data_IF_656341918702
#
_entry.id   IF_656341918702
#
_cell.length_a   1.000
_cell.length_b   1.000
_cell.length_c   1.000
_cell.angle_alpha   90.00
_cell.angle_beta   90.00
_cell.angle_gamma   90.00
#
_symmetry.space_group_name_H-M   'P 1'
#
loop_
_entity.id
_entity.type
_entity.pdbx_description
1 polymer ?
#
# COMPACT_ATOMS: atom_id res chain seq x y z
N UNK A 1 -9.87 -22.79 28.38
CA UNK A 1 -8.62 -22.59 27.68
C UNK A 1 -8.40 -21.40 27.11
N UNK A 2 -7.59 -20.59 28.16
CA UNK A 2 -6.70 -19.13 27.76
C UNK A 2 -6.09 -19.56 26.52
N UNK A 3 -6.33 -18.84 25.47
CA UNK A 3 -5.18 -17.99 24.58
C UNK A 3 -3.90 -17.63 25.65
N UNK A 4 -2.70 -18.12 25.67
CA UNK A 4 -1.90 -17.70 26.20
C UNK A 4 -0.88 -16.74 25.37
N UNK A 5 -1.24 -15.65 25.35
CA UNK A 5 -0.28 -14.55 24.46
C UNK A 5 1.11 -14.50 24.69
N UNK A 6 2.08 -16.16 24.74
CA UNK A 6 3.41 -15.65 25.44
C UNK A 6 3.91 -14.80 24.13
N UNK A 7 4.59 -13.55 24.66
CA UNK A 7 5.21 -12.35 23.99
C UNK A 7 7.03 -13.26 23.41
N UNK A 8 6.80 -14.25 22.73
CA UNK A 8 7.76 -14.85 22.05
C UNK A 8 7.37 -14.62 20.44
N UNK A 9 6.45 -14.38 19.90
CA UNK A 9 6.33 -14.65 18.23
C UNK A 9 6.66 -13.20 18.01
N UNK A 10 6.96 -11.82 18.50
CA UNK A 10 7.69 -11.03 18.14
C UNK A 10 9.55 -11.32 17.92
N UNK A 11 9.35 -12.24 16.84
CA UNK A 11 11.09 -11.96 16.67
C UNK A 11 11.03 -11.83 15.80
N UNK A 12 12.29 -11.12 15.18
CA UNK A 12 12.97 -9.86 14.00
C UNK A 12 12.51 -10.69 13.13
N UNK A 13 12.21 -11.71 12.67
CA UNK A 13 12.14 -12.13 11.62
C UNK A 13 10.96 -12.49 10.94
N UNK A 14 9.64 -11.55 11.53
CA UNK A 14 8.34 -11.24 11.31
C UNK A 14 8.82 -9.71 10.37
N UNK A 15 9.28 -8.99 10.88
CA UNK A 15 9.49 -7.68 10.74
C UNK A 15 10.18 -7.20 9.46
N UNK A 16 10.89 -8.28 8.80
CA UNK A 16 11.62 -8.48 7.76
C UNK A 16 10.40 -9.07 6.46
N UNK A 17 9.47 -9.72 7.14
CA UNK A 17 8.59 -10.46 6.10
C UNK A 17 7.73 -9.41 5.69
N UNK A 18 7.12 -8.36 6.39
CA UNK A 18 6.38 -7.12 6.16
C UNK A 18 6.88 -5.50 5.89
N UNK A 19 6.49 -5.59 4.62
CA UNK A 19 6.53 -3.96 4.00
C UNK A 19 5.71 -3.50 4.72
N UNK A 20 5.90 -1.88 4.85
CA UNK A 20 4.90 -0.81 5.34
C UNK A 20 5.18 0.24 4.89
N UNK A 21 3.76 0.67 3.93
CA UNK A 21 3.88 2.39 3.39
C UNK A 21 3.04 3.06 4.27
N UNK A 22 2.90 3.68 4.97
CA UNK A 22 1.84 4.63 6.19
C UNK A 22 1.52 5.61 5.17
N UNK A 23 0.54 5.86 5.45
CA UNK A 23 -0.59 7.08 5.18
C UNK A 23 0.19 8.17 4.88
N UNK A 24 1.27 8.79 6.47
CA UNK A 24 1.84 9.70 6.19
C UNK A 24 3.12 9.39 7.11
N UNK A 25 4.37 10.25 6.57
CA UNK A 25 5.73 10.54 7.28
C UNK A 25 5.72 11.58 8.15
N UNK A 26 6.12 11.78 8.85
CA UNK A 26 6.48 12.99 9.52
C UNK A 26 8.26 12.89 9.24
N UNK A 27 8.41 14.22 8.17
CA UNK A 27 9.80 14.12 7.74
C UNK A 27 10.16 15.62 8.03
N UNK A 28 11.48 16.46 8.67
CA UNK A 28 11.72 17.33 8.54
C UNK A 28 12.09 17.90 6.89
N UNK A 29 11.49 18.41 6.11
CA UNK A 29 11.82 18.65 4.66
C UNK A 29 12.72 20.04 4.69
N UNK A 30 13.16 20.47 5.81
CA UNK A 30 14.70 21.49 5.77
C UNK A 30 15.89 20.67 5.84
N UNK A 31 16.02 19.52 6.29
CA UNK A 31 17.15 18.84 5.84
C UNK A 31 17.02 18.44 4.61
N UNK A 32 18.48 18.27 3.80
CA UNK A 32 19.09 17.78 2.56
C UNK A 32 18.93 16.47 2.56
N UNK A 33 17.86 15.51 2.57
CA UNK A 33 17.96 14.07 2.80
C UNK A 33 17.68 13.52 1.31
N UNK A 34 18.68 13.16 0.79
CA UNK A 34 18.27 12.14 -0.30
C UNK A 34 17.20 11.42 -0.68
N UNK A 35 16.83 10.41 -1.63
CA UNK A 35 16.45 9.11 -1.65
C UNK A 35 16.93 7.93 -1.10
N UNK A 36 18.39 7.64 -1.80
CA UNK A 36 18.99 7.05 -1.35
C UNK A 36 19.44 6.88 -0.02
N UNK A 37 19.68 8.07 1.05
CA UNK A 37 19.79 7.86 1.73
C UNK A 37 18.67 7.62 3.00
N UNK A 38 17.32 8.11 2.72
CA UNK A 38 16.36 7.73 3.00
C UNK A 38 15.94 6.29 2.92
N UNK A 39 15.84 5.61 2.15
CA UNK A 39 16.32 4.10 1.59
C UNK A 39 16.74 3.21 2.80
N UNK A 40 18.01 4.44 3.11
CA UNK A 40 18.93 3.33 4.78
C UNK A 40 18.71 3.65 5.38
N UNK A 41 18.10 4.97 5.90
CA UNK A 41 17.71 5.23 7.33
C UNK A 41 17.07 4.45 8.82
N UNK A 42 16.55 3.26 8.42
CA UNK A 42 16.46 2.34 9.56
C UNK A 42 17.27 1.59 9.67
N UNK A 43 17.69 1.23 8.72
CA UNK A 43 18.52 -0.28 8.48
C UNK A 43 19.45 -0.01 7.06
N UNK A 44 21.07 -0.17 7.21
CA UNK A 44 21.75 -0.45 6.12
C UNK A 44 21.61 -1.37 5.16
N UNK A 45 21.01 -0.69 4.33
CA UNK A 45 20.71 -1.25 2.58
C UNK A 45 22.04 -1.66 2.04
N UNK A 46 22.19 -2.71 1.38
CA UNK A 46 23.17 -2.41 0.31
C UNK A 46 23.03 -1.79 -1.00
N UNK A 47 23.75 -1.13 -1.71
CA UNK A 47 23.35 -0.40 -2.88
C UNK A 47 22.72 -0.78 -3.71
N UNK A 48 22.65 -2.25 -4.33
CA UNK A 48 22.26 -3.17 -4.94
C UNK A 48 20.71 -3.22 -4.99
N UNK A 49 20.22 -3.62 -3.19
CA UNK A 49 19.02 -3.45 -3.10
C UNK A 49 18.01 -2.28 -3.41
N UNK A 50 19.02 -1.30 -3.00
CA UNK A 50 17.86 0.34 -3.33
C UNK A 50 17.86 0.24 -4.48
N UNK A 51 19.35 -0.19 -5.59
CA UNK A 51 18.79 0.26 -6.81
C UNK A 51 18.22 -1.08 -7.58
N UNK A 52 17.69 -1.99 -6.72
CA UNK A 52 16.33 -2.83 -7.76
C UNK A 52 15.15 -2.27 -7.13
N UNK A 53 15.12 -1.67 -6.02
CA UNK A 53 13.74 -1.67 -5.44
C UNK A 53 12.92 -0.09 -5.79
N UNK A 54 14.10 0.85 -5.99
CA UNK A 54 13.82 1.99 -6.80
C UNK A 54 13.70 1.81 -8.71
N UNK A 55 14.38 0.89 -9.20
CA UNK A 55 14.14 0.37 -10.27
C UNK A 55 12.60 -0.24 -10.89
N UNK A 56 12.50 -1.13 -9.68
CA UNK A 56 11.01 -1.88 -9.92
C UNK A 56 9.71 -0.55 -9.69
N UNK A 57 10.32 0.16 -8.25
CA UNK A 57 8.95 1.24 -8.31
C UNK A 57 9.05 2.48 -10.15
N UNK A 58 10.03 2.23 -10.61
CA UNK A 58 10.01 3.19 -11.73
C UNK A 58 11.04 4.67 -11.64
N UNK A 59 12.10 4.91 -10.16
CA UNK A 59 11.80 5.74 -9.55
C UNK A 59 13.34 6.00 -9.44
N UNK A 60 14.31 5.15 -9.79
CA UNK A 60 15.84 4.79 -9.95
C UNK A 60 16.61 6.29 -10.58
N UNK A 61 16.00 7.36 -11.29
CA UNK A 61 16.64 8.11 -11.40
C UNK A 61 16.68 9.38 -10.78
N UNK A 62 15.66 8.92 -9.43
CA UNK A 62 15.59 10.07 -8.62
C UNK A 62 16.66 9.64 -7.22
N UNK A 63 17.26 8.65 -7.87
CA UNK A 63 18.27 7.79 -6.31
C UNK A 63 19.08 9.07 -5.55
N UNK A 64 19.46 10.12 -6.29
CA UNK A 64 20.51 11.47 -5.87
C UNK A 64 19.60 12.85 -5.39
N UNK A 65 18.04 12.80 -5.88
CA UNK A 65 17.81 13.56 -5.46
C UNK A 65 17.17 14.08 -4.44
N UNK A 66 16.81 15.26 -3.54
CA UNK A 66 16.73 15.82 -2.35
C UNK A 66 15.17 14.96 -2.22
N UNK A 67 14.36 14.75 -1.30
CA UNK A 67 13.22 13.99 -1.31
C UNK A 67 12.14 15.10 -1.23
N UNK A 68 12.49 16.63 -0.56
CA UNK A 68 11.76 17.68 -0.74
C UNK A 68 11.77 18.38 -1.89
N UNK A 69 12.43 17.55 -3.10
CA UNK A 69 11.88 18.13 -4.37
C UNK A 69 11.26 16.94 -5.43
N UNK A 70 10.44 16.39 -4.53
CA UNK A 70 10.12 14.92 -5.05
C UNK A 70 8.43 15.89 -5.46
N UNK A 71 7.34 15.79 -6.75
CA UNK A 71 6.19 15.34 -6.36
C UNK A 71 5.64 14.30 -5.25
N UNK A 72 4.80 14.16 -5.27
CA UNK A 72 3.58 13.39 -4.71
C UNK A 72 3.59 11.99 -4.86
N UNK A 73 3.16 11.88 -6.15
CA UNK A 73 3.65 10.47 -7.04
C UNK A 73 4.98 10.15 -6.95
N UNK A 74 5.97 10.86 -6.78
CA UNK A 74 7.25 10.04 -6.85
C UNK A 74 7.49 9.83 -5.51
N UNK A 75 7.12 10.87 -4.20
CA UNK A 75 7.23 10.25 -3.14
C UNK A 75 6.77 9.19 -2.95
N UNK A 76 5.81 8.91 -3.38
CA UNK A 76 5.11 7.43 -2.81
C UNK A 76 5.53 6.38 -3.69
N UNK A 77 6.19 6.34 -4.61
CA UNK A 77 6.88 5.50 -5.33
C UNK A 77 8.29 5.01 -4.43
N UNK A 78 9.00 6.58 -3.80
CA UNK A 78 10.00 6.11 -2.84
C UNK A 78 9.47 5.25 -1.71
N UNK A 79 8.33 5.63 -1.17
CA UNK A 79 8.00 4.99 -0.09
C UNK A 79 7.51 3.50 -0.31
N UNK A 80 6.92 3.36 -1.56
CA UNK A 80 6.81 1.68 -2.25
C UNK A 80 8.19 1.15 -1.96
N UNK A 81 9.16 1.90 -2.63
CA UNK A 81 10.48 1.03 -3.59
C UNK A 81 11.08 0.82 -1.74
N UNK A 82 11.05 1.97 -0.20
CA UNK A 82 11.50 1.76 0.45
C UNK A 82 10.80 -0.20 1.29
N UNK A 83 9.43 -0.08 1.70
CA UNK A 83 8.54 -1.23 2.00
C UNK A 83 9.00 -2.48 1.17
N UNK A 84 9.33 -2.47 -0.16
CA UNK A 84 9.63 -3.70 -1.35
C UNK A 84 11.43 -4.30 -1.17
N UNK A 85 12.09 -2.97 -0.52
CA UNK A 85 13.30 -3.46 -0.52
C UNK A 85 13.95 -4.96 0.37
N UNK A 86 13.33 -5.32 0.86
CA UNK A 86 13.69 -6.54 1.72
C UNK A 86 12.75 -7.98 1.37
N UNK A 87 12.09 -7.69 0.16
CA UNK A 87 11.47 -8.41 -0.71
C UNK A 87 10.18 -8.79 0.40
N UNK A 88 8.95 -8.39 1.05
CA UNK A 88 8.28 -8.86 1.78
C UNK A 88 7.15 -9.78 1.50
N UNK A 89 6.91 -10.84 2.76
CA UNK A 89 6.09 -11.70 2.45
C UNK A 89 4.32 -10.53 1.82
N UNK A 90 4.19 -9.81 2.93
CA UNK A 90 3.55 -8.90 2.99
C UNK A 90 3.29 -7.15 2.68
N UNK A 91 2.74 -6.67 1.88
CA UNK A 91 2.46 -5.90 1.42
C UNK A 91 1.56 -4.74 2.33
N UNK A 92 1.92 -3.94 3.42
CA UNK A 92 0.57 -2.87 4.06
C UNK A 92 0.52 -1.54 3.82
N UNK A 93 -0.31 -1.31 2.74
CA UNK A 93 -0.46 0.05 2.37
C UNK A 93 -1.60 0.74 3.11
N UNK A 94 -1.16 1.57 3.91
CA UNK A 94 -2.09 2.43 4.42
C UNK A 94 -2.37 3.71 3.11
N UNK A 95 -3.66 4.03 2.55
CA UNK A 95 -4.08 5.42 2.23
C UNK A 95 -2.56 5.51 1.05
N UNK A 96 -2.27 4.55 0.32
CA UNK A 96 -1.21 4.62 -0.63
C UNK A 96 -1.10 5.65 -1.52
N UNK A 97 -2.40 6.06 -2.17
CA UNK A 97 -3.01 7.17 -3.05
C UNK A 97 -2.89 8.62 -2.54
N UNK A 98 -2.79 8.89 -1.37
CA UNK A 98 -2.94 10.22 -0.59
C UNK A 98 -1.70 11.28 -1.32
N UNK A 99 -2.21 12.32 -1.64
CA UNK A 99 -1.37 13.56 -2.16
C UNK A 99 -1.07 12.86 -3.82
N UNK A 100 -1.81 12.35 -4.55
CA UNK A 100 -1.36 12.06 -5.71
C UNK A 100 -2.82 12.56 -6.75
N UNK A 101 -2.32 13.04 -7.83
CA UNK A 101 -3.51 13.45 -8.92
C UNK A 101 -4.21 11.89 -9.72
N UNK A 102 -5.42 12.00 -9.73
CA UNK A 102 -6.14 10.95 -10.16
C UNK A 102 -5.17 10.10 -11.43
N UNK A 103 -4.10 10.69 -12.25
CA UNK A 103 -3.60 9.91 -13.13
C UNK A 103 -2.24 8.65 -12.58
N UNK A 104 -1.87 9.74 -11.63
CA UNK A 104 -1.13 8.99 -10.46
C UNK A 104 -1.30 7.84 -9.73
N UNK A 105 -2.28 8.04 -9.58
CA UNK A 105 -3.82 7.16 -8.65
C UNK A 105 -3.23 5.60 -9.45
N UNK A 106 -3.91 5.50 -10.28
CA UNK A 106 -4.13 4.68 -11.49
C UNK A 106 -2.68 4.28 -11.89
N UNK A 107 -1.72 4.72 -11.87
CA UNK A 107 -0.78 3.97 -12.55
C UNK A 107 0.33 3.67 -10.89
N UNK A 108 -0.03 4.20 -10.05
CA UNK A 108 0.32 3.81 -8.44
C UNK A 108 -0.42 2.22 -8.14
N UNK A 109 -2.18 1.82 -8.55
CA UNK A 109 -2.42 0.95 -8.57
C UNK A 109 -1.71 -0.54 -9.63
N UNK A 110 -1.78 -0.11 -10.38
CA UNK A 110 -0.88 -1.23 -11.60
C UNK A 110 0.20 -1.48 -11.29
N UNK A 111 0.96 -0.32 -10.79
CA UNK A 111 2.09 -0.57 -10.29
C UNK A 111 2.33 -1.47 -9.00
N UNK A 112 1.71 -1.45 -8.19
CA UNK A 112 1.02 -2.14 -6.84
C UNK A 112 0.96 -3.68 -7.13
N UNK A 113 0.25 -3.65 -8.61
CA UNK A 113 -0.46 -5.38 -9.01
C UNK A 113 0.52 -5.99 -9.21
N UNK A 114 1.19 -5.47 -10.17
CA UNK A 114 2.36 -5.87 -10.73
C UNK A 114 3.62 -5.98 -9.60
N UNK A 115 4.46 -5.30 -8.85
CA UNK A 115 4.77 -5.99 -7.52
C UNK A 115 4.85 -6.75 -6.99
N UNK A 116 3.34 -7.10 -6.62
CA UNK A 116 2.49 -8.01 -5.67
C UNK A 116 3.23 -9.45 -7.12
N UNK A 117 2.32 -9.49 -8.10
CA UNK A 117 3.01 -10.49 -9.07
C UNK A 117 4.27 -10.87 -9.52
N UNK A 118 4.96 -9.60 -9.24
CA UNK A 118 6.95 -9.95 -9.12
C UNK A 118 7.62 -10.59 -8.15
N UNK A 119 6.98 -10.10 -6.64
CA UNK A 119 7.60 -10.49 -5.49
C UNK A 119 6.72 -11.48 -4.63
N UNK A 120 5.77 -12.05 -5.63
CA UNK A 120 4.72 -13.01 -5.11
C UNK A 120 4.69 -12.72 -3.61
N UNK A 121 4.05 -11.55 -3.57
CA UNK A 121 3.46 -11.53 -1.83
C UNK A 121 2.57 -11.13 -1.92
N UNK A 122 1.80 -11.04 -0.50
CA UNK A 122 -0.21 -10.45 -0.34
C UNK A 122 0.10 -8.96 -0.02
N UNK A 123 -1.17 -8.71 -0.22
CA UNK A 123 -0.97 -7.25 -0.06
C UNK A 123 -2.51 -7.20 1.01
N UNK A 124 -1.86 -6.03 1.99
CA UNK A 124 -3.34 -5.60 2.15
C UNK A 124 -3.29 -3.99 2.39
N UNK A 125 -4.43 -3.44 1.43
CA UNK A 125 -4.60 -2.05 1.32
C UNK A 125 -5.57 -1.96 2.38
N UNK A 126 -5.57 -0.63 2.80
CA UNK A 126 -6.15 0.54 3.91
C UNK A 126 -6.58 1.03 3.33
N UNK A 127 -7.62 1.45 2.59
CA UNK A 127 -8.23 2.92 1.88
C UNK A 127 -9.65 3.19 2.66
N UNK A 128 -10.36 4.43 2.19
CA UNK A 128 -11.49 4.77 2.47
C UNK A 128 -12.07 5.28 0.78
N UNK A 129 -11.46 5.13 -0.16
CA UNK A 129 -12.26 5.16 -1.47
C UNK A 129 -12.42 3.36 -1.54
N UNK A 130 -13.92 3.85 -1.84
CA UNK A 130 -14.59 2.52 -2.26
C UNK A 130 -14.70 2.23 -3.35
N UNK A 131 -14.43 2.91 -4.53
CA UNK A 131 -14.45 2.64 -5.49
C UNK A 131 -12.70 2.11 -6.28
N UNK A 132 -11.80 1.98 -5.71
CA UNK A 132 -10.69 1.03 -5.79
C UNK A 132 -10.74 0.04 -5.16
N UNK A 133 -11.10 0.37 -3.65
CA UNK A 133 -11.20 -1.09 -2.97
C UNK A 133 -11.78 -2.32 -4.10
N UNK A 134 -13.06 -1.94 -4.05
CA UNK A 134 -13.82 -2.85 -5.08
C UNK A 134 -13.90 -3.45 -6.33
N UNK A 135 -12.78 -2.69 -7.55
CA UNK A 135 -12.17 -3.16 -7.70
C UNK A 135 -10.76 -3.64 -7.68
N UNK A 136 -10.20 -3.07 -7.44
CA UNK A 136 -8.47 -4.05 -7.11
C UNK A 136 -8.23 -5.04 -6.21
N UNK A 137 -9.21 -5.59 -5.10
CA UNK A 137 -9.10 -6.22 -4.29
C UNK A 137 -9.44 -7.87 -4.80
N UNK A 138 -9.55 -9.10 -4.13
CA UNK A 138 -10.22 -10.03 -4.24
C UNK A 138 -10.98 -10.29 -2.68
N UNK A 139 -10.94 -9.51 -1.99
CA UNK A 139 -11.23 -9.72 -0.51
C UNK A 139 -11.41 -8.52 0.57
N UNK A 140 -12.71 -8.08 0.59
CA UNK A 140 -12.80 -6.55 1.46
C UNK A 140 -13.04 -7.11 3.04
N UNK A 141 -12.80 -6.10 3.98
CA UNK A 141 -13.43 -6.45 4.99
C UNK A 141 -13.67 -4.42 5.70
N UNK A 142 -14.79 -4.57 6.06
CA UNK A 142 -15.48 -3.29 6.17
C UNK A 142 -15.63 -3.20 7.71
N UNK A 143 -14.80 -2.09 8.12
CA UNK A 143 -14.75 -1.49 9.18
C UNK A 143 -15.82 -0.33 9.78
N UNK A 144 -16.20 -0.34 10.97
CA UNK A 144 -16.81 0.68 11.44
C UNK A 144 -16.77 1.11 13.02
N UNK A 145 -16.06 0.64 14.07
CA UNK A 145 -15.67 0.18 15.07
C UNK A 145 -15.88 -1.03 15.31
N UNK A 146 -16.28 -1.91 14.68
CA UNK A 146 -16.17 -3.54 14.57
C UNK A 146 -16.68 -3.68 13.05
N UNK A 147 -16.42 -4.93 12.51
CA UNK A 147 -16.08 -5.56 11.00
C UNK A 147 -17.68 -6.21 11.21
N UNK A 148 -18.12 -5.01 10.26
CA UNK A 148 -19.71 -4.75 9.54
C UNK A 148 -19.61 -5.91 8.81
N UNK A 149 -19.36 -6.08 7.59
CA UNK A 149 -18.96 -7.51 6.61
C UNK A 149 -17.43 -7.56 6.18
N UNK A 150 -17.76 -8.93 5.80
CA UNK A 150 -16.23 -9.60 5.03
C UNK A 150 -16.86 -10.59 4.04
N UNK A 151 -15.66 -10.58 2.94
CA UNK A 151 -15.89 -11.04 1.86
C UNK A 151 -15.47 -10.91 0.43
N UNK A 152 -15.95 -11.51 -0.89
CA UNK A 152 -15.51 -10.95 -1.98
C UNK A 152 -16.28 -9.50 -2.29
N UNK A 153 -15.63 -8.79 -3.03
CA UNK A 153 -16.18 -7.28 -3.59
C UNK A 153 -17.99 -7.50 -3.54
N UNK A 154 -18.28 -8.34 -4.87
CA UNK A 154 -19.56 -8.83 -4.58
C UNK A 154 -20.63 -9.18 -3.98
N UNK A 155 -20.09 -9.76 -3.16
CA UNK A 155 -20.68 -10.17 -1.51
C UNK A 155 -20.80 -9.01 -0.91
N UNK A 156 -19.77 -8.23 -0.41
CA UNK A 156 -19.55 -7.02 0.21
C UNK A 156 -20.71 -6.04 0.23
N UNK A 157 -20.70 -6.01 -1.59
CA UNK A 157 -21.59 -4.76 -2.04
C UNK A 157 -23.35 -5.41 -1.95
N UNK A 158 -23.73 -6.21 -1.66
CA UNK A 158 -25.10 -6.82 -1.36
C UNK A 158 -25.32 -6.83 -0.19
N UNK A 159 -24.33 -6.58 0.65
CA UNK A 159 -24.71 -7.07 2.10
C UNK A 159 -25.31 -5.47 2.79
N UNK A 160 -26.37 -5.85 3.48
CA UNK A 160 -27.15 -4.67 4.24
C UNK A 160 -26.63 -3.72 5.05
N UNK A 161 -25.50 -4.10 5.89
CA UNK A 161 -24.53 -3.00 6.56
C UNK A 161 -23.96 -2.21 5.93
N UNK A 162 -23.61 -2.99 4.49
CA UNK A 162 -22.29 -2.11 3.82
C UNK A 162 -23.61 -0.79 2.89
N UNK A 163 -24.63 -1.27 2.75
CA UNK A 163 -25.81 -0.69 2.01
C UNK A 163 -26.09 0.74 3.02
N UNK A 164 -26.65 0.22 4.42
CA UNK A 164 -26.10 1.03 5.08
C UNK A 164 -25.78 2.21 5.73
N UNK A 165 -24.33 1.84 5.44
CA UNK A 165 -23.15 3.05 5.51
C UNK A 165 -22.93 3.63 4.61
N UNK A 166 -22.96 3.00 2.86
CA UNK A 166 -22.30 3.52 1.81
C UNK A 166 -23.87 4.05 1.16
N UNK A 167 -25.03 3.92 1.56
CA UNK A 167 -26.20 4.02 0.18
C UNK A 167 -26.04 3.34 -1.04
N UNK A 168 -26.96 4.26 -1.81
CA UNK A 168 -26.92 4.01 -3.65
C UNK A 168 -25.52 4.31 -4.01
N UNK A 169 -24.45 4.88 -3.41
CA UNK A 169 -22.98 5.29 -4.04
C UNK A 169 -22.45 3.29 -4.24
N UNK A 170 -22.93 2.21 -3.08
CA UNK A 170 -22.55 0.98 -3.29
C UNK A 170 -22.74 0.06 -4.77
N UNK A 171 -23.67 0.88 -5.01
CA UNK A 171 -24.41 0.14 -6.25
C UNK A 171 -24.20 0.34 -7.69
N UNK A 172 -22.97 1.93 -7.58
CA UNK A 172 -22.59 2.20 -9.09
C UNK A 172 -21.30 1.57 -8.95
N UNK A 173 -20.69 1.06 -8.06
CA UNK A 173 -19.14 0.75 -8.03
C UNK A 173 -18.83 -0.62 -8.73
N UNK A 174 -20.09 -1.62 -8.89
CA UNK A 174 -20.12 -2.97 -9.57
C UNK A 174 -20.73 -2.62 -10.76
N UNK A 175 -21.18 -1.32 -11.50
CA UNK A 175 -21.73 -1.00 -13.09
C UNK A 175 -20.14 -1.39 -13.52
N UNK A 176 -19.16 -0.51 -12.99
CA UNK A 176 -18.14 -0.19 -13.99
C UNK A 176 -17.02 -1.27 -13.86
N UNK A 177 -17.30 -2.76 -13.48
CA UNK A 177 -16.91 -3.99 -13.36
C UNK A 177 -16.97 -4.13 -14.67
N UNK A 178 -17.99 -4.62 -14.98
CA UNK A 178 -18.85 -4.94 -16.60
C UNK A 178 -18.58 -4.43 -17.78
N UNK A 179 -17.93 -3.24 -17.55
CA UNK A 179 -17.64 -2.30 -18.82
C UNK A 179 -16.07 -2.67 -19.21
N UNK A 180 -15.11 -3.58 -18.38
CA UNK A 180 -13.68 -3.64 -19.05
C UNK A 180 -13.53 -5.50 -19.02
N UNK A 181 -14.67 -5.44 -19.97
CA UNK A 181 -13.91 -6.80 -21.17
C UNK A 181 -13.69 -6.60 -21.84
#
# INVERSE_FOLDING_TARGET
SGCDWSSDVCSSDLTNKIGYVPQKISIDWTLPLRVKDFMSLTESLEEEKINEALSLTGVIHLKDKNLGDLSGGEFQRVLLARAISKKPELLVLDEPVQGVDFTGEIALYELIKKISEELNCGILLISHDLHTVMSATDHVVCLNGHVCCSGSPIDVAQNSEYKALFGDQASQTLSDRKSVV
#
